data_IF_087052735634
#
_entry.id   IF_087052735634
#
_cell.length_a   1.000
_cell.length_b   1.000
_cell.length_c   1.000
_cell.angle_alpha   90.00
_cell.angle_beta   90.00
_cell.angle_gamma   90.00
#
_symmetry.space_group_name_H-M   'P 1'
#
loop_
_entity.id
_entity.type
_entity.pdbx_description
1 polymer ?
#
# COMPACT_ATOMS: atom_id res chain seq x y z
N UNK A 1 -9.36 -15.99 -21.33
CA UNK A 1 -10.43 -15.55 -19.93
C UNK A 1 -9.46 -16.63 -18.54
N UNK A 2 -9.21 -15.15 -17.04
CA UNK A 2 -9.03 -16.36 -16.58
C UNK A 2 -10.27 -16.73 -15.43
N UNK A 3 -10.60 -18.07 -14.59
CA UNK A 3 -12.04 -18.02 -14.04
C UNK A 3 -11.90 -17.68 -12.71
N UNK A 4 -12.27 -16.78 -12.10
CA UNK A 4 -12.72 -16.50 -10.48
C UNK A 4 -13.31 -16.91 -9.53
N UNK A 5 -12.80 -17.80 -8.51
CA UNK A 5 -13.43 -18.68 -7.91
C UNK A 5 -13.76 -18.25 -6.61
N UNK A 6 -14.90 -18.49 -5.39
CA UNK A 6 -15.18 -18.42 -4.51
C UNK A 6 -13.97 -18.56 -3.06
N UNK A 7 -13.69 -17.74 -2.79
CA UNK A 7 -12.81 -18.00 -1.40
C UNK A 7 -13.94 -18.57 0.17
N UNK A 8 -13.84 -18.89 1.07
CA UNK A 8 -13.87 -18.53 2.30
C UNK A 8 -12.99 -17.46 3.31
N UNK A 9 -14.11 -16.45 2.76
CA UNK A 9 -13.27 -15.26 3.28
C UNK A 9 -14.23 -14.82 4.70
N UNK A 10 -15.23 -15.67 5.35
CA UNK A 10 -16.14 -15.37 6.40
C UNK A 10 -15.42 -14.72 7.63
N UNK A 11 -14.08 -14.86 7.37
CA UNK A 11 -12.73 -14.25 8.93
C UNK A 11 -12.16 -13.16 8.16
N UNK A 12 -12.40 -13.15 7.06
CA UNK A 12 -11.22 -11.48 6.43
C UNK A 12 -11.49 -10.53 6.84
N UNK A 13 -11.03 -9.31 6.77
CA UNK A 13 -11.50 -7.87 7.48
C UNK A 13 -12.05 -7.03 6.04
N UNK A 14 -11.89 -7.90 4.74
CA UNK A 14 -12.30 -6.96 3.53
C UNK A 14 -13.39 -8.78 2.75
N UNK A 15 -15.06 -8.57 3.05
CA UNK A 15 -15.86 -9.73 2.62
C UNK A 15 -15.31 -9.31 0.95
N UNK A 16 -14.94 -10.05 -0.15
CA UNK A 16 -14.90 -10.03 -1.55
C UNK A 16 -15.44 -11.07 -2.23
N UNK A 17 -15.84 -12.25 -1.50
CA UNK A 17 -16.09 -13.35 -2.15
C UNK A 17 -17.60 -13.06 -2.13
N UNK A 18 -18.60 -12.30 -0.85
CA UNK A 18 -20.11 -12.29 -1.12
C UNK A 18 -20.24 -11.68 -2.65
N UNK A 19 -19.38 -10.75 -2.93
CA UNK A 19 -19.74 -9.85 -4.26
C UNK A 19 -18.83 -10.32 -5.15
N UNK A 20 -17.67 -11.36 -5.39
CA UNK A 20 -17.22 -11.97 -6.20
C UNK A 20 -16.70 -13.47 -6.03
N UNK A 21 -16.54 -13.99 -7.16
CA UNK A 21 -16.02 -15.80 -7.33
C UNK A 21 -17.14 -16.59 -7.65
N UNK A 22 -16.81 -17.14 -8.36
CA UNK A 22 -18.00 -18.47 -8.90
C UNK A 22 -17.94 -19.77 -7.71
N UNK A 23 -18.84 -19.80 -7.13
CA UNK A 23 -18.72 -21.44 -6.42
C UNK A 23 -18.35 -22.32 -7.46
N UNK A 24 -17.33 -23.62 -6.40
CA UNK A 24 -17.07 -24.70 -7.24
C UNK A 24 -18.32 -25.67 -7.91
N UNK A 25 -19.43 -25.83 -7.49
CA UNK A 25 -20.52 -26.49 -8.56
C UNK A 25 -20.93 -25.54 -9.22
N UNK A 26 -20.39 -23.89 -9.50
CA UNK A 26 -21.23 -23.26 -10.84
C UNK A 26 -19.98 -23.59 -12.13
N UNK A 27 -18.67 -23.75 -11.52
CA UNK A 27 -17.53 -23.11 -11.92
C UNK A 27 -17.56 -24.30 -13.78
N UNK A 28 -18.04 -25.50 -13.70
CA UNK A 28 -18.32 -26.61 -14.56
C UNK A 28 -19.03 -25.94 -15.37
N UNK A 29 -20.23 -24.91 -15.30
CA UNK A 29 -21.42 -24.84 -16.23
C UNK A 29 -20.52 -23.59 -16.69
N UNK A 30 -20.16 -22.49 -16.08
CA UNK A 30 -19.29 -21.80 -16.77
C UNK A 30 -18.69 -22.09 -17.52
N UNK A 31 -17.14 -23.24 -17.35
CA UNK A 31 -16.69 -23.25 -18.62
C UNK A 31 -17.20 -24.23 -19.46
N UNK A 32 -18.10 -24.69 -19.41
CA UNK A 32 -19.03 -25.66 -20.62
C UNK A 32 -19.43 -24.40 -21.49
N UNK A 33 -20.39 -23.05 -20.71
CA UNK A 33 -20.29 -21.88 -21.73
C UNK A 33 -19.60 -21.17 -22.18
N UNK A 34 -18.61 -21.29 -21.72
CA UNK A 34 -17.08 -20.07 -22.38
C UNK A 34 -16.81 -21.28 -23.72
N UNK A 35 -16.75 -22.97 -23.83
CA UNK A 35 -16.67 -23.76 -24.77
C UNK A 35 -17.56 -23.70 -25.64
N UNK A 36 -18.77 -23.39 -25.55
CA UNK A 36 -20.26 -23.48 -26.10
C UNK A 36 -19.78 -21.50 -27.44
N UNK A 37 -19.17 -20.64 -26.07
CA UNK A 37 -18.81 -19.48 -26.79
C UNK A 37 -17.82 -18.87 -27.72
N UNK A 38 -17.00 -20.42 -27.98
CA UNK A 38 -15.38 -20.33 -28.03
C UNK A 38 -14.62 -19.64 -27.53
N UNK A 39 -15.12 -19.21 -26.30
CA UNK A 39 -14.16 -18.29 -25.28
C UNK A 39 -13.17 -19.46 -24.52
N UNK A 40 -11.96 -19.25 -24.71
CA UNK A 40 -10.47 -20.26 -23.92
C UNK A 40 -10.39 -19.81 -22.49
N UNK A 41 -10.49 -20.74 -21.47
CA UNK A 41 -10.38 -19.97 -20.35
C UNK A 41 -8.61 -20.81 -20.15
N UNK A 42 -7.72 -20.24 -19.79
CA UNK A 42 -6.64 -20.05 -19.66
C UNK A 42 -6.15 -20.84 -17.51
N UNK A 43 -7.27 -20.27 -17.25
CA UNK A 43 -6.74 -20.22 -15.42
C UNK A 43 -7.57 -19.84 -14.82
N UNK A 44 -7.19 -20.45 -13.52
CA UNK A 44 -8.07 -20.35 -12.56
C UNK A 44 -7.28 -18.55 -11.56
N UNK A 45 -8.32 -17.79 -11.10
CA UNK A 45 -7.43 -16.72 -9.88
C UNK A 45 -8.92 -17.45 -8.42
N UNK A 46 -8.30 -16.71 -7.18
CA UNK A 46 -8.38 -16.34 -6.10
C UNK A 46 -8.64 -15.51 -5.44
N UNK A 47 -8.99 -14.97 -4.51
CA UNK A 47 -8.93 -13.36 -3.80
C UNK A 47 -9.28 -14.14 -2.60
N UNK A 48 -8.15 -14.27 -1.35
CA UNK A 48 -8.60 -14.31 -0.06
C UNK A 48 -9.30 -13.41 0.89
N UNK A 49 -8.63 -12.07 0.08
CA UNK A 49 -9.13 -10.89 0.96
C UNK A 49 -7.86 -10.25 2.34
N UNK A 50 -7.86 -9.10 2.62
CA UNK A 50 -6.60 -8.79 3.49
C UNK A 50 -7.48 -8.81 4.87
N UNK A 51 -6.32 -9.29 5.46
CA UNK A 51 -6.24 -9.46 7.08
C UNK A 51 -7.12 -10.96 7.30
N UNK A 52 -7.32 -11.73 6.47
CA UNK A 52 -7.77 -13.26 6.36
C UNK A 52 -6.82 -13.87 8.00
N UNK A 53 -7.55 -14.17 9.14
CA UNK A 53 -6.58 -14.38 10.36
C UNK A 53 -6.42 -16.11 10.06
N UNK A 54 -6.49 -16.69 9.17
CA UNK A 54 -6.52 -18.30 9.12
C UNK A 54 -5.31 -18.36 7.41
N UNK A 55 -4.54 -18.82 7.65
CA UNK A 55 -3.74 -19.65 6.03
C UNK A 55 -4.48 -20.20 5.60
N UNK A 56 -5.13 -21.02 5.97
CA UNK A 56 -5.29 -22.32 5.34
C UNK A 56 -6.33 -21.98 4.55
N UNK A 57 -6.82 -21.00 4.64
CA UNK A 57 -8.10 -20.76 3.37
C UNK A 57 -7.37 -20.74 1.88
N UNK A 58 -5.95 -19.79 2.03
CA UNK A 58 -5.20 -20.33 0.75
C UNK A 58 -4.89 -21.34 0.11
N UNK A 59 -4.49 -22.44 1.13
CA UNK A 59 -4.77 -24.15 1.17
C UNK A 59 -5.54 -24.42 -0.01
N UNK A 60 -6.98 -24.20 1.01
CA UNK A 60 -8.40 -24.52 0.19
C UNK A 60 -8.58 -24.18 -1.28
N UNK A 61 -7.93 -22.93 -1.20
CA UNK A 61 -8.45 -22.10 -2.68
C UNK A 61 -7.60 -22.61 -3.35
N UNK A 62 -6.01 -23.09 -3.25
CA UNK A 62 -5.57 -24.26 -4.64
C UNK A 62 -6.32 -25.13 -4.43
N UNK A 63 -6.76 -25.74 -3.89
CA UNK A 63 -6.97 -27.24 -4.33
C UNK A 63 -8.46 -27.29 -4.33
N UNK A 64 -9.38 -26.54 -4.39
CA UNK A 64 -10.26 -26.15 -5.06
C UNK A 64 -10.02 -25.23 -7.07
N UNK A 65 -8.91 -24.58 -6.98
CA UNK A 65 -8.44 -24.30 -8.30
C UNK A 65 -8.09 -25.11 -8.85
N UNK A 66 -7.32 -26.78 -8.20
CA UNK A 66 -6.96 -27.42 -8.83
C UNK A 66 -8.34 -28.65 -9.24
N UNK A 67 -9.23 -28.70 -8.85
CA UNK A 67 -10.52 -29.21 -9.11
C UNK A 67 -11.00 -28.59 -10.65
N UNK A 68 -10.65 -27.30 -10.52
CA UNK A 68 -11.97 -26.47 -11.44
C UNK A 68 -10.47 -26.86 -12.99
N UNK A 69 -9.46 -27.04 -12.50
CA UNK A 69 -8.02 -26.92 -13.99
C UNK A 69 -8.89 -28.38 -14.25
N UNK A 70 -8.93 -29.77 -13.36
CA UNK A 70 -9.60 -31.15 -13.99
C UNK A 70 -10.92 -30.65 -14.73
N UNK A 71 -11.70 -30.01 -14.38
CA UNK A 71 -13.03 -29.67 -15.24
C UNK A 71 -12.72 -29.31 -16.14
N UNK A 72 -12.04 -28.09 -16.36
CA UNK A 72 -11.28 -27.25 -17.71
C UNK A 72 -11.08 -28.17 -18.56
N UNK A 73 -9.79 -29.16 -18.33
CA UNK A 73 -9.50 -30.02 -19.11
C UNK A 73 -10.19 -31.29 -19.96
N UNK A 74 -11.08 -31.57 -18.81
CA UNK A 74 -11.81 -32.47 -19.54
C UNK A 74 -13.43 -31.77 -20.46
N UNK A 75 -13.07 -30.85 -20.03
CA UNK A 75 -13.91 -29.67 -21.16
C UNK A 75 -13.00 -29.02 -22.12
N UNK A 76 -11.90 -29.71 -22.55
CA UNK A 76 -10.66 -29.24 -23.43
C UNK A 76 -10.23 -27.82 -23.70
N UNK A 77 -10.59 -27.60 -22.10
CA UNK A 77 -9.59 -25.95 -21.74
C UNK A 77 -7.78 -26.43 -21.97
N UNK A 78 -7.19 -25.57 -22.26
CA UNK A 78 -5.89 -25.89 -21.76
C UNK A 78 -5.38 -24.44 -20.93
N UNK A 79 -5.33 -24.79 -19.55
CA UNK A 79 -5.60 -23.77 -18.78
C UNK A 79 -4.15 -24.36 -17.93
N UNK A 80 -3.00 -22.83 -17.89
CA UNK A 80 -1.62 -23.03 -17.72
C UNK A 80 -1.56 -21.59 -16.75
N UNK A 81 -2.59 -20.83 -15.99
CA UNK A 81 -2.02 -19.80 -15.07
C UNK A 81 -2.95 -20.14 -13.53
N UNK A 82 -2.58 -19.75 -12.72
CA UNK A 82 -2.87 -20.01 -11.57
C UNK A 82 -3.03 -18.24 -10.80
N UNK A 83 -3.44 -17.73 -10.44
CA UNK A 83 -3.44 -16.52 -9.81
C UNK A 83 -4.15 -16.40 -8.72
N UNK A 84 -3.22 -16.48 -7.86
CA UNK A 84 -3.45 -16.39 -5.93
C UNK A 84 -4.19 -15.38 -5.11
N UNK A 85 -4.17 -14.13 -6.28
CA UNK A 85 -4.63 -12.94 -6.12
C UNK A 85 -3.83 -12.11 -4.71
N UNK A 86 -4.58 -11.05 -4.01
CA UNK A 86 -4.46 -10.44 -2.72
C UNK A 86 -4.62 -10.98 -1.52
N UNK A 87 -4.14 -9.83 -0.72
CA UNK A 87 -4.22 -10.15 0.64
C UNK A 87 -3.42 -10.00 1.86
N UNK A 88 -1.79 -10.24 1.01
CA UNK A 88 -0.44 -10.42 1.89
C UNK A 88 -1.00 -9.55 3.23
N UNK A 89 0.00 -9.59 4.21
CA UNK A 89 0.26 -8.62 5.56
C UNK A 89 1.77 -7.43 4.92
N UNK A 90 1.49 -6.13 5.21
CA UNK A 90 2.17 -5.00 4.66
C UNK A 90 2.99 -4.65 6.18
N UNK A 91 3.04 -5.26 7.27
CA UNK A 91 3.59 -4.96 8.18
C UNK A 91 3.67 -6.34 8.62
N UNK A 92 4.53 -6.18 9.96
CA UNK A 92 5.11 -7.85 10.47
C UNK A 92 4.27 -7.96 11.92
N UNK A 93 3.43 -6.87 12.55
CA UNK A 93 2.60 -7.02 13.50
C UNK A 93 1.44 -7.19 13.37
N UNK A 94 0.96 -7.88 12.72
CA UNK A 94 0.40 -8.57 12.26
C UNK A 94 -0.69 -9.96 13.06
N UNK A 95 -1.82 -10.44 13.23
CA UNK A 95 -1.93 -11.62 13.62
C UNK A 95 -1.31 -13.10 12.83
N UNK A 96 -1.03 -12.99 11.76
CA UNK A 96 -0.37 -13.66 10.39
C UNK A 96 0.12 -13.23 10.15
N UNK A 97 2.10 -13.43 9.90
CA UNK A 97 2.55 -13.38 9.27
C UNK A 97 2.93 -13.84 8.12
N UNK A 98 3.70 -12.78 6.71
CA UNK A 98 3.94 -13.10 5.32
C UNK A 98 3.94 -14.73 5.33
N UNK A 99 5.37 -14.71 6.06
CA UNK A 99 6.35 -15.86 6.12
C UNK A 99 5.37 -17.27 6.12
N UNK A 100 4.46 -17.50 7.43
CA UNK A 100 3.46 -17.87 7.64
C UNK A 100 2.15 -18.44 6.43
N UNK A 101 1.83 -17.68 6.18
CA UNK A 101 1.04 -17.59 4.43
C UNK A 101 1.86 -17.93 3.46
N UNK A 102 3.21 -17.98 3.24
CA UNK A 102 4.00 -18.17 2.27
C UNK A 102 4.52 -19.64 2.39
N UNK A 103 4.68 -19.95 3.41
CA UNK A 103 4.54 -21.79 3.72
C UNK A 103 3.95 -22.35 3.60
N UNK A 104 2.46 -21.99 4.04
CA UNK A 104 1.29 -22.84 3.71
C UNK A 104 0.75 -23.03 2.34
N UNK A 105 0.92 -21.61 1.44
CA UNK A 105 0.71 -21.57 0.12
C UNK A 105 1.48 -22.27 -0.51
N UNK A 106 3.59 -22.73 -0.15
CA UNK A 106 4.09 -23.16 -0.99
C UNK A 106 3.93 -24.60 -0.74
N UNK A 107 3.31 -25.29 0.83
CA UNK A 107 3.13 -26.67 0.51
C UNK A 107 2.03 -27.15 0.24
N UNK A 108 1.32 -26.31 -0.26
CA UNK A 108 -0.16 -26.20 -0.91
C UNK A 108 0.15 -26.60 -2.95
N UNK A 109 1.11 -25.69 -3.51
CA UNK A 109 1.25 -25.34 -4.75
C UNK A 109 2.36 -27.00 -4.80
N UNK A 110 2.85 -27.48 -3.85
CA UNK A 110 4.13 -28.41 -3.92
C UNK A 110 2.91 -29.79 -4.41
N UNK A 111 1.99 -29.95 -3.65
CA UNK A 111 0.90 -30.96 -3.52
C UNK A 111 -0.14 -30.69 -5.08
N UNK A 112 -0.71 -29.58 -5.23
CA UNK A 112 -1.35 -29.84 -6.20
C UNK A 112 -1.01 -29.27 -7.27
N UNK A 113 -0.06 -28.23 -7.45
CA UNK A 113 0.59 -27.47 -8.91
C UNK A 113 1.88 -27.66 -8.68
N UNK A 114 2.60 -28.69 -8.33
CA UNK A 114 4.17 -29.42 -8.45
C UNK A 114 4.86 -28.76 -9.51
N UNK A 115 6.40 -28.37 -9.83
CA UNK A 115 7.35 -28.15 -10.10
C UNK A 115 7.13 -28.95 -11.93
N UNK A 116 7.27 -28.06 -12.55
CA UNK A 116 6.88 -28.89 -14.26
C UNK A 116 5.78 -28.85 -14.80
N UNK A 117 4.83 -28.69 -13.61
CA UNK A 117 3.24 -29.29 -14.23
C UNK A 117 2.86 -28.59 -15.54
N UNK A 118 3.64 -27.28 -16.07
CA UNK A 118 3.18 -26.32 -16.71
C UNK A 118 2.10 -25.68 -16.63
N UNK A 119 2.09 -25.13 -15.09
CA UNK A 119 1.36 -23.75 -14.71
C UNK A 119 2.05 -22.67 -14.04
N UNK A 120 2.12 -21.22 -14.97
CA UNK A 120 2.69 -20.15 -14.56
C UNK A 120 1.51 -20.23 -13.25
N UNK A 121 2.55 -19.36 -11.92
CA UNK A 121 1.97 -19.15 -10.39
C UNK A 121 1.93 -17.60 -9.99
N UNK A 122 0.82 -16.48 -10.16
CA UNK A 122 0.82 -15.11 -10.08
C UNK A 122 0.26 -14.69 -8.57
N UNK A 123 0.48 -13.84 -8.08
CA UNK A 123 0.06 -12.86 -7.51
C UNK A 123 -0.03 -12.01 -7.35
N UNK A 124 -1.34 -10.88 -7.02
CA UNK A 124 -1.48 -9.66 -6.69
C UNK A 124 -1.28 -9.39 -5.49
N UNK A 125 0.01 -8.91 -5.57
CA UNK A 125 0.51 -8.08 -3.85
C UNK A 125 0.35 -6.36 -4.19
N UNK A 126 -0.84 -6.36 -3.30
CA UNK A 126 -1.03 -5.02 -3.09
C UNK A 126 -0.58 -4.22 -1.89
N UNK A 127 -1.02 -3.99 -0.52
CA UNK A 127 -0.46 -3.78 0.34
C UNK A 127 0.72 -3.69 0.69
N UNK A 128 0.94 -5.27 0.42
CA UNK A 128 2.68 -5.69 0.78
C UNK A 128 3.52 -5.03 0.48
N UNK A 129 3.40 -4.33 -0.63
CA UNK A 129 4.43 -3.69 -0.95
C UNK A 129 4.70 -2.10 -0.65
N UNK A 130 3.64 -1.78 -0.63
CA UNK A 130 3.63 -0.40 -0.37
C UNK A 130 3.02 0.44 1.39
N UNK A 131 2.78 -1.02 1.69
CA UNK A 131 1.71 -0.56 3.35
C UNK A 131 3.45 0.90 4.36
N UNK A 132 4.07 -0.34 4.58
CA UNK A 132 5.53 0.31 5.19
C UNK A 132 6.03 1.12 4.52
N UNK A 133 6.16 1.31 3.35
CA UNK A 133 6.75 2.44 2.61
C UNK A 133 6.34 3.68 3.28
N UNK A 134 5.32 4.30 3.59
CA UNK A 134 4.76 5.77 3.58
C UNK A 134 4.51 5.92 4.97
N UNK A 135 5.30 6.75 5.67
CA UNK A 135 4.93 7.81 7.18
C UNK A 135 4.74 9.05 6.82
N UNK A 136 2.86 9.29 7.03
CA UNK A 136 2.18 10.75 7.30
C UNK A 136 2.36 11.36 8.54
N UNK A 137 2.62 12.52 7.77
CA UNK A 137 2.79 13.62 8.87
C UNK A 137 1.81 14.76 9.11
N UNK A 138 0.46 14.86 10.16
CA UNK A 138 -0.36 15.52 10.18
C UNK A 138 -0.22 16.81 11.15
N UNK A 139 -0.81 17.75 11.16
CA UNK A 139 -0.93 18.45 11.94
C UNK A 139 -1.78 19.48 12.27
N UNK A 140 -1.86 19.23 13.92
CA UNK A 140 -3.28 19.93 14.68
C UNK A 140 -3.40 21.40 14.08
N UNK A 141 -4.76 21.40 13.93
CA UNK A 141 -4.94 22.74 13.06
C UNK A 141 -6.03 23.51 14.37
N UNK A 142 -6.53 22.53 15.40
CA UNK A 142 -7.46 23.29 16.31
C UNK A 142 -7.57 22.33 17.91
N UNK A 143 -7.26 22.75 18.84
CA UNK A 143 -7.24 22.08 19.78
C UNK A 143 -8.99 22.17 20.38
N UNK A 144 -9.71 21.44 21.17
CA UNK A 144 -10.59 21.51 22.76
C UNK A 144 -10.28 21.21 23.92
N UNK A 145 -10.32 21.53 24.65
CA UNK A 145 -11.02 21.28 26.05
C UNK A 145 -12.18 20.77 26.61
N UNK A 146 -12.51 19.73 27.14
CA UNK A 146 -13.63 19.06 27.38
C UNK A 146 -13.59 19.02 28.51
N UNK A 147 -14.10 19.64 30.01
CA UNK A 147 -14.70 19.11 31.23
C UNK A 147 -15.33 18.40 31.35
N UNK A 148 -15.20 16.99 31.69
CA UNK A 148 -16.44 15.63 32.00
C UNK A 148 -17.09 15.98 33.33
N UNK A 149 -18.17 16.85 33.27
CA UNK A 149 -18.79 17.22 34.75
C UNK A 149 -19.48 15.64 35.33
N UNK A 150 -19.12 15.30 36.51
CA UNK A 150 -19.64 14.12 36.71
C UNK A 150 -20.78 14.25 37.66
N UNK A 151 -21.93 13.75 36.98
CA UNK A 151 -23.12 13.82 37.88
C UNK A 151 -22.73 12.57 38.82
N UNK A 152 -22.82 12.88 40.47
CA UNK A 152 -22.78 12.74 41.74
C UNK A 152 -21.71 11.52 41.67
N UNK A 153 -20.18 12.19 41.94
CA UNK A 153 -19.49 11.51 43.04
C UNK A 153 -18.92 13.06 43.84
N UNK A 154 -19.03 13.17 45.27
CA UNK A 154 -18.99 13.83 46.43
C UNK A 154 -17.48 13.42 46.63
N UNK A 155 -16.90 14.35 46.86
CA UNK A 155 -15.11 14.88 46.96
C UNK A 155 -14.73 13.49 48.03
N UNK A 156 -13.50 12.65 47.08
CA UNK A 156 -12.64 12.62 47.03
C UNK A 156 -10.96 12.58 45.90
N UNK A 157 -10.28 13.63 46.15
CA UNK A 157 -9.09 13.83 44.78
C UNK A 157 -9.53 14.57 43.81
N UNK A 158 -9.13 15.96 44.39
CA UNK A 158 -9.90 16.79 42.70
C UNK A 158 -8.81 16.79 42.03
N UNK A 159 -9.09 15.90 40.54
CA UNK A 159 -8.89 16.42 39.27
C UNK A 159 -10.24 16.40 37.88
N UNK A 160 -10.75 17.36 38.04
CA UNK A 160 -11.97 17.44 36.74
C UNK A 160 -11.43 16.55 36.03
N UNK A 161 -11.84 15.11 34.81
CA UNK A 161 -11.34 14.21 34.30
C UNK A 161 -11.17 15.48 32.96
N UNK A 162 -10.74 15.27 32.27
CA UNK A 162 -10.42 16.45 31.15
C UNK A 162 -9.88 15.80 30.33
N UNK A 163 -10.98 15.72 28.89
CA UNK A 163 -10.75 15.03 27.65
C UNK A 163 -10.22 16.59 26.66
N UNK A 164 -9.09 15.80 26.02
CA UNK A 164 -8.75 16.97 24.81
C UNK A 164 -9.00 16.59 23.55
N UNK A 165 -10.02 16.99 22.82
CA UNK A 165 -10.02 16.85 21.35
C UNK A 165 -9.40 18.20 20.65
N UNK A 166 -8.32 17.11 19.47
CA UNK A 166 -7.81 17.51 18.74
C UNK A 166 -7.95 17.47 17.22
N UNK A 167 -7.82 18.76 16.46
CA UNK A 167 -8.42 18.68 14.98
C UNK A 167 -7.34 18.45 14.42
N UNK A 168 -7.03 17.63 13.60
CA UNK A 168 -6.36 17.07 12.21
C UNK A 168 -6.40 18.04 10.99
N UNK A 169 -5.44 18.01 10.14
CA UNK A 169 -5.55 19.08 8.38
C UNK A 169 -5.84 17.65 7.54
N UNK A 170 -6.15 16.50 7.85
CA UNK A 170 -6.95 15.59 7.36
C UNK A 170 -7.43 14.32 7.98
N UNK A 171 -8.75 13.64 7.69
CA UNK A 171 -9.15 12.76 8.45
C UNK A 171 -9.68 11.39 7.59
N UNK A 172 -10.54 11.05 8.26
CA UNK A 172 -11.37 9.89 7.58
C UNK A 172 -11.60 9.82 6.14
N UNK A 173 -12.08 10.94 5.87
CA UNK A 173 -12.64 11.38 4.14
C UNK A 173 -10.93 11.22 3.16
N UNK A 174 -10.41 11.44 3.94
CA UNK A 174 -8.69 11.57 3.13
C UNK A 174 -7.90 10.56 3.81
N UNK A 175 -6.69 10.58 3.88
CA UNK A 175 -5.66 9.93 4.12
C UNK A 175 -5.91 8.69 5.23
N UNK A 176 -6.62 8.93 6.23
CA UNK A 176 -7.18 8.22 7.16
C UNK A 176 -8.79 7.15 7.03
N UNK A 177 -8.59 6.99 5.81
CA UNK A 177 -9.89 6.13 5.47
C UNK A 177 -9.63 4.66 5.71
N UNK A 178 -8.69 4.38 5.83
CA UNK A 178 -8.17 2.92 6.51
C UNK A 178 -9.25 2.79 7.85
N UNK A 179 -9.99 3.50 8.45
CA UNK A 179 -10.81 4.15 9.66
C UNK A 179 -12.46 3.62 9.21
N UNK A 180 -12.72 3.97 7.72
CA UNK A 180 -13.79 3.44 7.55
C UNK A 180 -14.15 2.76 6.56
N UNK A 181 -12.47 2.19 6.25
CA UNK A 181 -12.84 0.53 4.91
C UNK A 181 -11.85 -0.69 5.71
N UNK A 182 -11.32 -0.32 6.50
CA UNK A 182 -10.41 -1.32 7.38
C UNK A 182 -10.77 -1.55 8.47
N UNK A 183 -11.36 -1.10 9.04
CA UNK A 183 -11.43 -0.79 10.65
C UNK A 183 -10.74 -0.78 11.68
N UNK A 184 -9.41 -0.34 11.05
CA UNK A 184 -8.08 0.01 11.73
C UNK A 184 -7.81 1.70 12.15
N UNK A 185 -7.84 1.44 13.43
CA UNK A 185 -7.58 2.80 13.57
C UNK A 185 -5.43 3.23 14.08
N UNK A 186 -4.97 4.32 13.29
CA UNK A 186 -3.49 4.42 13.13
C UNK A 186 -3.82 4.72 14.60
N UNK A 187 -1.96 4.58 14.83
CA UNK A 187 -1.74 5.25 16.25
C UNK A 187 -0.80 6.51 15.65
N UNK A 188 -0.91 7.48 16.60
CA UNK A 188 -0.12 8.45 16.08
C UNK A 188 1.20 8.16 17.25
N UNK A 189 2.67 8.74 16.25
CA UNK A 189 3.60 9.03 17.22
C UNK A 189 4.16 9.92 16.94
N UNK A 190 4.82 10.78 18.18
CA UNK A 190 5.12 11.85 18.84
C UNK A 190 6.60 12.07 18.20
N UNK A 191 6.38 13.63 17.43
CA UNK A 191 7.68 13.33 16.78
C UNK A 191 8.77 14.07 17.53
N UNK A 192 8.47 14.65 18.91
CA UNK A 192 9.61 14.35 20.15
C UNK A 192 9.05 14.08 21.23
N UNK A 193 9.80 12.87 21.88
CA UNK A 193 9.56 11.71 22.99
C UNK A 193 9.27 13.37 24.37
N UNK A 194 7.73 12.87 24.20
CA UNK A 194 7.64 13.56 25.78
C UNK A 194 8.73 13.04 26.89
N UNK A 195 9.76 14.68 27.71
CA UNK A 195 10.01 14.34 28.83
C UNK A 195 9.33 12.82 29.60
N UNK A 196 10.03 11.64 30.65
CA UNK A 196 9.50 10.91 31.05
C UNK A 196 8.25 11.08 32.19
N UNK A 197 8.09 12.38 32.44
CA UNK A 197 7.17 12.57 33.78
C UNK A 197 5.99 13.89 33.20
N UNK A 198 5.71 14.13 31.80
CA UNK A 198 4.45 14.83 31.57
C UNK A 198 3.21 14.08 31.72
N UNK A 199 1.92 14.34 32.42
CA UNK A 199 0.76 13.94 32.44
C UNK A 199 0.03 13.70 31.13
N UNK A 200 -0.20 12.26 31.03
CA UNK A 200 -1.74 12.17 30.16
C UNK A 200 -3.38 11.97 29.96
N UNK A 201 -3.04 13.07 29.12
CA UNK A 201 -4.88 13.31 29.13
C UNK A 201 -5.74 12.03 27.87
N UNK A 202 -6.16 11.74 28.59
CA UNK A 202 -7.60 10.92 27.63
C UNK A 202 -8.00 11.95 26.42
N UNK A 203 -7.63 11.85 25.06
CA UNK A 203 -7.52 12.34 23.98
C UNK A 203 -8.41 11.85 22.47
N UNK A 204 -8.96 12.58 21.81
CA UNK A 204 -9.35 12.55 20.65
C UNK A 204 -9.19 12.58 19.31
N UNK A 205 -8.52 12.19 18.40
CA UNK A 205 -8.05 12.74 16.94
C UNK A 205 -9.52 13.01 16.16
N UNK A 206 -9.43 13.97 15.64
CA UNK A 206 -11.10 14.19 14.26
C UNK A 206 -10.08 14.86 13.44
N UNK A 207 -11.04 14.57 12.06
CA UNK A 207 -10.91 15.30 10.89
C UNK A 207 -11.34 16.60 10.54
N UNK A 208 -10.68 17.48 9.41
CA UNK A 208 -11.27 18.75 9.09
C UNK A 208 -13.30 18.45 8.91
N UNK A 209 -13.82 17.57 8.65
CA UNK A 209 -14.86 17.99 8.18
C UNK A 209 -15.90 17.69 9.47
N UNK A 210 -16.81 19.00 9.00
CA UNK A 210 -17.81 18.78 9.80
C UNK A 210 -19.32 17.72 10.20
N UNK A 211 -18.28 16.61 10.03
CA UNK A 211 -19.29 15.12 10.56
C UNK A 211 -18.87 15.04 11.85
N UNK A 212 -19.31 14.18 12.84
CA UNK A 212 -19.11 13.68 13.92
C UNK A 212 -18.75 12.21 13.28
N UNK A 213 -18.29 12.00 12.25
CA UNK A 213 -18.06 10.35 11.68
C UNK A 213 -16.35 10.20 11.34
N UNK A 214 -16.04 12.12 11.05
CA UNK A 214 -14.98 12.16 10.95
C UNK A 214 -13.57 12.51 12.21
N UNK A 215 -13.86 10.94 12.78
CA UNK A 215 -13.25 10.71 14.05
C UNK A 215 -11.73 9.63 13.27
N UNK A 216 -10.66 10.02 14.00
CA UNK A 216 -9.83 9.33 13.39
C UNK A 216 -9.16 8.46 14.40
N UNK A 217 -9.35 8.74 15.91
CA UNK A 217 -8.68 7.78 17.14
C UNK A 217 -9.71 8.22 18.41
N UNK A 218 -10.19 7.16 18.67
CA UNK A 218 -10.57 7.93 20.23
C UNK A 218 -9.72 6.86 21.65
N UNK A 219 -9.99 7.78 22.88
CA UNK A 219 -9.55 7.21 23.85
C UNK A 219 -8.05 6.61 23.55
N UNK A 220 -7.02 8.06 23.40
CA UNK A 220 -5.75 7.17 22.94
C UNK A 220 -4.89 8.30 24.64
N UNK A 221 -4.16 8.58 24.87
CA UNK A 221 -3.61 8.98 26.27
C UNK A 221 -2.28 9.82 25.70
N UNK A 222 -2.83 11.00 25.24
CA UNK A 222 -1.40 11.74 24.76
C UNK A 222 -1.38 12.78 25.94
N UNK A 223 0.14 13.38 25.97
CA UNK A 223 0.71 14.30 26.18
C UNK A 223 -0.25 15.87 25.88
N UNK A 224 0.20 16.74 26.67
CA UNK A 224 -0.47 18.11 26.37
C UNK A 224 0.18 18.41 24.93
N UNK A 225 -0.56 18.63 23.52
CA UNK A 225 -0.26 19.12 22.30
C UNK A 225 -1.13 20.56 22.40
N UNK A 226 -0.49 21.32 21.09
CA UNK A 226 -0.49 22.23 20.58
C UNK A 226 -1.04 22.42 19.20
N UNK A 227 -1.67 23.61 19.32
CA UNK A 227 -1.86 24.19 17.86
C UNK A 227 -0.69 24.46 17.11
N UNK A 228 -0.28 23.33 15.77
CA UNK A 228 0.61 23.53 15.33
C UNK A 228 2.14 22.46 15.57
N UNK A 229 1.32 21.76 16.43
CA UNK A 229 2.16 20.88 16.59
C UNK A 229 1.47 19.63 15.43
N UNK A 230 2.83 18.32 15.11
CA UNK A 230 3.01 17.04 14.14
C UNK A 230 2.74 15.93 15.07
N UNK A 231 1.61 15.41 14.17
CA UNK A 231 1.34 13.89 14.86
C UNK A 231 1.93 13.05 13.51
N UNK A 232 2.68 12.18 13.83
CA UNK A 232 3.39 11.06 12.71
C UNK A 232 2.43 9.74 12.38
N UNK A 233 1.72 9.05 11.63
CA UNK A 233 1.83 7.89 11.36
C UNK A 233 2.65 6.95 10.61
N UNK A 234 2.94 5.92 11.14
CA UNK A 234 3.64 4.84 9.83
C UNK A 234 2.78 4.26 9.47
N UNK A 235 3.20 3.65 8.53
CA UNK A 235 2.67 2.05 7.67
C UNK A 235 1.45 2.62 6.89
N UNK A 236 1.20 4.03 6.48
CA UNK A 236 0.36 5.10 5.79
C UNK A 236 0.28 4.56 4.88
N UNK A 237 1.05 3.58 3.35
CA UNK A 237 1.11 3.56 1.79
C UNK A 237 0.02 2.80 1.89
N UNK A 238 -0.57 2.02 2.03
CA UNK A 238 -1.72 1.37 1.09
C UNK A 238 -2.92 1.90 1.80
N UNK A 239 -3.87 2.15 0.12
CA UNK A 239 -5.28 2.39 0.26
C UNK A 239 -5.46 4.05 1.06
N UNK A 240 -4.37 4.93 1.05
CA UNK A 240 -4.33 6.11 1.71
C UNK A 240 -4.40 7.44 0.76
N UNK A 241 -3.24 7.45 0.04
CA UNK A 241 -3.13 8.29 -0.81
C UNK A 241 -3.60 8.08 -2.16
N UNK A 242 -4.86 9.29 -2.77
CA UNK A 242 -5.28 9.26 -4.20
C UNK A 242 -6.82 8.40 -3.89
N UNK A 243 -6.90 7.82 -2.57
CA UNK A 243 -8.71 7.18 -2.29
C UNK A 243 -9.65 8.52 -1.55
N UNK A 244 -8.86 9.52 -1.21
CA UNK A 244 -10.00 10.68 -0.81
C UNK A 244 -10.63 11.30 -1.67
N UNK A 245 -11.83 11.88 -0.76
CA UNK A 245 -13.10 12.43 -1.46
C UNK A 245 -12.45 14.33 -1.39
N UNK A 246 -12.47 14.78 -2.50
CA UNK A 246 -11.86 16.02 -3.07
C UNK A 246 -13.11 16.94 -2.37
N UNK A 247 -13.90 16.19 -1.09
CA UNK A 247 -14.86 17.39 -0.21
C UNK A 247 -14.25 18.10 0.90
N UNK A 248 -14.13 19.28 0.02
CA UNK A 248 -13.31 20.83 1.14
C UNK A 248 -12.16 21.23 0.54
N UNK A 249 -11.80 21.10 -0.45
CA UNK A 249 -10.83 21.98 -0.87
C UNK A 249 -9.23 21.35 -0.71
N UNK A 250 -9.28 20.15 0.47
CA UNK A 250 -7.77 19.50 0.42
C UNK A 250 -6.83 19.67 -0.39
N UNK A 251 -5.77 20.89 0.05
CA UNK A 251 -4.24 20.29 -0.91
C UNK A 251 -4.03 18.81 -0.81
N UNK A 252 -3.40 18.19 -1.79
CA UNK A 252 -2.93 16.86 -2.48
C UNK A 252 -1.67 16.82 -1.45
N UNK A 253 -2.02 16.33 -0.97
CA UNK A 253 -1.02 15.61 0.23
C UNK A 253 0.63 15.54 -0.34
N UNK A 254 1.12 16.43 -0.21
CA UNK A 254 2.99 16.58 -0.84
C UNK A 254 3.90 15.17 -0.50
N UNK A 255 4.02 14.07 -1.85
CA UNK A 255 4.70 12.99 -1.11
C UNK A 255 6.32 13.52 -1.52
N UNK A 256 7.28 13.09 -0.65
CA UNK A 256 8.46 12.75 -0.74
C UNK A 256 9.28 11.67 -0.92
N UNK A 257 9.69 11.23 -2.25
CA UNK A 257 10.04 10.18 -2.39
C UNK A 257 11.91 9.93 -1.86
N UNK A 258 12.60 9.01 -0.98
CA UNK A 258 13.61 8.96 -0.50
C UNK A 258 14.08 7.28 -0.57
N UNK A 259 15.25 7.62 -1.28
CA UNK A 259 16.07 6.20 -1.75
C UNK A 259 17.19 6.56 -1.08
N UNK A 260 17.95 5.20 -0.27
CA UNK A 260 19.33 5.26 0.26
C UNK A 260 19.96 4.79 -1.13
N UNK A 261 21.00 4.84 -1.45
CA UNK A 261 22.32 5.04 -1.77
C UNK A 261 22.22 3.34 -2.08
N UNK A 262 22.47 2.53 -1.11
CA UNK A 262 22.39 0.95 -1.10
C UNK A 262 21.14 0.26 -1.64
N UNK A 263 20.06 0.93 -1.34
CA UNK A 263 18.80 0.55 -2.38
C UNK A 263 18.87 0.50 -3.74
N UNK A 264 19.27 1.70 -3.98
CA UNK A 264 19.30 1.97 -5.66
C UNK A 264 20.44 1.47 -6.31
N UNK A 265 21.49 1.52 -5.65
CA UNK A 265 22.82 0.36 -6.45
C UNK A 265 22.28 -1.28 -6.84
N UNK A 266 21.72 -1.86 -5.08
CA UNK A 266 20.95 -2.69 -5.03
C UNK A 266 19.75 -3.01 -6.41
N UNK A 267 18.62 -1.98 -6.79
CA UNK A 267 17.66 -2.10 -7.71
C UNK A 267 18.69 -2.12 -9.14
N UNK A 268 19.57 -0.92 -9.25
CA UNK A 268 20.34 -0.67 -10.33
C UNK A 268 21.12 -2.60 -11.43
N UNK A 269 21.37 -3.06 -10.26
CA UNK A 269 21.88 -4.50 -10.74
C UNK A 269 20.96 -5.07 -11.19
N UNK A 270 19.53 -4.93 -10.84
CA UNK A 270 18.50 -5.84 -10.92
C UNK A 270 17.63 -5.61 -12.52
N UNK A 271 17.97 -4.05 -12.55
CA UNK A 271 16.81 -3.33 -13.65
C UNK A 271 17.77 -3.29 -14.62
N UNK A 272 19.21 -3.33 -14.80
CA UNK A 272 19.91 -2.75 -16.23
C UNK A 272 20.76 -3.96 -16.31
N UNK A 273 20.32 -4.42 -17.70
CA UNK A 273 21.32 -5.66 -18.63
C UNK A 273 23.24 -4.83 -17.58
N UNK A 274 23.62 -6.02 -17.54
CA UNK A 274 25.04 -5.50 -17.20
C UNK A 274 25.95 -5.59 -18.68
N UNK A 275 26.14 -4.46 -19.25
CA UNK A 275 26.45 -4.08 -20.61
C UNK A 275 27.96 -4.76 -20.10
N UNK A 276 28.33 -5.67 -20.81
CA UNK A 276 29.54 -6.31 -20.76
C UNK A 276 30.68 -5.08 -21.69
N UNK A 277 31.46 -4.26 -20.48
CA UNK A 277 32.72 -3.77 -20.98
C UNK A 277 33.11 -4.45 -21.97
N UNK A 278 33.26 -4.77 -23.22
CA UNK A 278 34.01 -4.89 -24.11
C UNK A 278 34.81 -3.58 -23.92
N UNK A 279 36.43 -3.98 -24.04
CA UNK A 279 37.45 -3.18 -24.25
C UNK A 279 37.44 -1.93 -25.22
N UNK A 280 37.32 -0.95 -24.20
CA UNK A 280 37.73 0.59 -25.31
C UNK A 280 38.75 1.01 -24.20
N UNK A 281 39.77 1.04 -24.51
CA UNK A 281 41.15 1.74 -23.91
C UNK A 281 40.89 3.27 -24.51
N UNK A 282 40.74 3.98 -23.17
CA UNK A 282 41.19 5.35 -23.84
C UNK A 282 40.54 6.42 -24.65
N UNK A 283 39.83 6.84 -22.91
CA UNK A 283 39.61 8.77 -22.88
C UNK A 283 39.02 9.02 -21.16
N UNK A 284 39.91 10.08 -21.26
CA UNK A 284 40.08 9.86 -19.62
C UNK A 284 39.06 10.33 -18.76
N UNK A 285 38.97 9.60 -17.48
CA UNK A 285 38.36 9.72 -16.48
C UNK A 285 38.59 11.41 -15.70
N UNK A 286 37.30 12.24 -15.70
CA UNK A 286 37.82 14.03 -15.26
C UNK A 286 37.14 13.50 -13.70
N UNK A 287 38.72 13.68 -13.08
CA UNK A 287 38.82 13.74 -11.45
C UNK A 287 38.09 14.85 -11.37
N UNK A 288 36.79 15.11 -10.63
CA UNK A 288 37.11 15.72 -9.09
C UNK A 288 37.36 17.25 -9.15
N UNK A 289 36.62 18.43 -9.26
CA UNK A 289 36.20 19.55 -8.43
C UNK A 289 35.49 20.64 -9.51
N UNK A 290 34.72 21.04 -8.80
CA UNK A 290 34.10 22.83 -8.86
C UNK A 290 32.83 23.12 -9.64
N UNK A 291 32.56 23.80 -9.35
CA UNK A 291 30.96 23.84 -10.35
C UNK A 291 31.19 24.80 -11.44
N UNK A 292 30.21 24.64 -11.93
CA UNK A 292 30.05 25.93 -12.65
C UNK A 292 28.25 25.57 -13.73
N UNK A 293 27.42 26.62 -13.53
CA UNK A 293 26.52 26.60 -14.13
C UNK A 293 26.54 27.65 -15.89
N UNK A 294 25.81 26.55 -16.62
CA UNK A 294 25.25 27.85 -17.75
C UNK A 294 24.76 26.67 -19.01
N UNK A 295 23.82 27.16 -18.81
CA UNK A 295 22.95 27.07 -20.51
C UNK A 295 22.62 25.22 -21.04
N UNK A 296 21.02 25.31 -20.42
CA UNK A 296 19.89 24.72 -21.68
C UNK A 296 20.15 23.94 -22.71
N UNK A 297 20.01 22.92 -23.11
CA UNK A 297 19.27 22.11 -23.85
C UNK A 297 18.80 21.20 -23.31
N UNK A 298 17.19 21.76 -23.98
CA UNK A 298 15.98 21.12 -23.76
C UNK A 298 15.84 19.89 -24.67
N UNK A 299 16.21 18.62 -23.82
CA UNK A 299 15.52 17.82 -24.56
C UNK A 299 14.74 16.67 -23.29
N UNK A 300 13.27 16.55 -23.51
CA UNK A 300 12.64 15.62 -22.89
C UNK A 300 12.26 14.71 -23.12
N UNK A 301 12.06 13.27 -22.31
CA UNK A 301 12.42 12.38 -22.63
C UNK A 301 10.71 12.13 -23.25
N UNK A 302 10.36 11.55 -24.40
CA UNK A 302 8.97 11.08 -24.60
C UNK A 302 8.69 9.87 -24.26
N UNK A 303 8.14 9.75 -23.04
CA UNK A 303 7.14 8.55 -22.78
C UNK A 303 6.32 8.04 -23.44
N UNK A 304 6.34 6.87 -24.38
CA UNK A 304 5.91 6.48 -25.32
C UNK A 304 4.84 5.47 -24.20
N UNK A 305 3.42 4.95 -24.35
CA UNK A 305 3.00 3.85 -23.53
C UNK A 305 3.50 2.67 -23.88
N UNK A 306 3.80 1.73 -22.47
CA UNK A 306 4.34 0.43 -22.93
C UNK A 306 3.59 -0.81 -23.83
N UNK A 307 3.60 -0.85 -25.46
CA UNK A 307 3.51 -2.13 -25.48
C UNK A 307 3.82 -3.20 -25.14
N UNK A 308 3.77 -4.22 -24.88
CA UNK A 308 3.79 -6.05 -24.62
C UNK A 308 4.55 -6.07 -25.33
N UNK A 309 6.07 -6.40 -24.62
CA UNK A 309 7.03 -7.11 -24.76
C UNK A 309 7.18 -8.81 -24.23
N UNK A 310 6.52 -9.15 -24.90
CA UNK A 310 6.45 -10.75 -24.87
C UNK A 310 7.51 -11.20 -25.10
N UNK A 311 8.44 -12.05 -24.02
CA UNK A 311 9.78 -12.14 -23.20
C UNK A 311 10.48 -12.76 -22.94
N UNK A 312 10.01 -14.10 -22.40
CA UNK A 312 10.47 -15.31 -22.05
C UNK A 312 11.19 -14.63 -20.93
N UNK A 313 10.42 -14.46 -19.76
CA UNK A 313 10.97 -14.85 -18.21
C UNK A 313 10.39 -15.68 -17.21
N UNK A 314 10.59 -17.16 -18.24
CA UNK A 314 10.17 -18.28 -17.19
C UNK A 314 10.54 -18.52 -16.26
N UNK A 315 12.20 -18.81 -15.50
CA UNK A 315 13.07 -18.90 -14.24
C UNK A 315 13.12 -17.81 -13.09
N UNK A 316 12.51 -16.15 -13.48
CA UNK A 316 13.07 -15.56 -12.48
C UNK A 316 11.23 -15.43 -11.38
N UNK A 317 9.79 -15.78 -11.96
CA UNK A 317 8.93 -15.64 -10.95
C UNK A 317 8.54 -16.99 -10.03
N UNK A 318 9.06 -18.42 -10.66
CA UNK A 318 9.04 -19.00 -10.07
C UNK A 318 9.81 -18.92 -8.96
N UNK A 319 11.19 -18.51 -9.05
CA UNK A 319 12.50 -18.21 -7.95
C UNK A 319 12.01 -16.84 -6.79
N UNK A 320 10.87 -15.91 -7.46
CA UNK A 320 10.54 -15.21 -6.48
C UNK A 320 9.23 -15.87 -5.83
N UNK A 321 8.05 -16.47 -5.86
CA UNK A 321 7.11 -17.19 -5.13
C UNK A 321 7.90 -18.02 -4.15
N UNK A 322 8.55 -18.99 -4.63
CA UNK A 322 9.87 -19.91 -3.62
C UNK A 322 10.86 -19.41 -3.02
N UNK A 323 11.40 -18.24 -3.17
CA UNK A 323 12.72 -17.43 -2.50
C UNK A 323 12.12 -16.50 -1.64
N UNK A 324 10.67 -16.00 -1.01
CA UNK A 324 10.25 -15.50 -0.43
C UNK A 324 10.66 -15.05 1.00
N UNK A 325 11.82 -16.19 1.97
CA UNK A 325 12.24 -15.90 2.70
C UNK A 325 13.22 -15.59 2.56
N UNK A 326 14.47 -15.66 1.44
CA UNK A 326 15.69 -15.10 1.51
C UNK A 326 15.77 -13.73 1.24
N UNK A 327 15.35 -13.57 0.16
CA UNK A 327 15.17 -12.13 -0.50
C UNK A 327 14.76 -11.02 -0.44
N UNK A 328 13.58 -11.28 0.36
CA UNK A 328 12.32 -9.96 0.56
C UNK A 328 12.88 -9.91 2.28
N UNK A 329 13.63 -10.93 3.03
CA UNK A 329 13.74 -10.63 4.21
C UNK A 329 15.53 -10.38 4.41
N UNK A 330 15.99 -10.22 3.35
CA UNK A 330 17.76 -9.27 3.12
C UNK A 330 17.43 -7.51 2.95
N UNK A 331 16.45 -7.34 1.67
CA UNK A 331 15.99 -6.54 1.51
C UNK A 331 15.17 -5.71 2.66
N UNK A 332 14.56 -5.91 3.84
CA UNK A 332 13.25 -5.91 4.94
C UNK A 332 14.79 -5.50 6.02
N UNK A 333 15.64 -6.49 5.81
CA UNK A 333 16.20 -6.25 7.80
C UNK A 333 17.37 -5.05 7.17
N UNK A 334 17.68 -4.87 6.19
CA UNK A 334 18.23 -3.77 5.33
C UNK A 334 17.50 -2.36 5.77
N UNK A 335 16.22 -2.40 5.90
CA UNK A 335 15.36 -1.07 6.60
C UNK A 335 14.97 -1.26 7.95
N UNK A 336 15.05 -2.48 8.81
CA UNK A 336 14.91 -2.34 9.88
C UNK A 336 15.72 -2.15 10.80
N UNK A 337 17.35 -2.56 10.49
CA UNK A 337 18.35 -2.24 11.30
C UNK A 337 18.74 -0.54 11.46
N UNK A 338 17.91 0.16 10.63
CA UNK A 338 17.89 1.89 10.32
C UNK A 338 16.93 2.46 11.40
N UNK A 339 16.06 1.73 11.27
CA UNK A 339 14.23 2.54 12.48
C UNK A 339 14.90 2.16 14.05
N UNK A 340 15.46 1.73 14.30
CA UNK A 340 16.46 1.27 15.94
C UNK A 340 17.78 2.04 15.62
N UNK A 341 18.45 2.65 14.84
CA UNK A 341 19.21 3.81 14.98
C UNK A 341 18.70 5.22 14.59
N UNK A 342 18.38 5.45 15.60
CA UNK A 342 18.05 7.14 15.88
C UNK A 342 19.11 7.98 14.88
N UNK A 343 19.05 8.49 13.47
CA UNK A 343 19.87 9.54 13.44
C UNK A 343 18.48 9.78 12.42
N UNK A 344 18.21 11.51 12.93
CA UNK A 344 17.25 12.30 12.65
C UNK A 344 18.11 13.31 12.10
N UNK A 345 18.72 13.66 11.30
CA UNK A 345 19.10 14.69 10.12
C UNK A 345 18.33 16.06 10.76
N UNK A 346 18.50 16.99 11.59
CA UNK A 346 18.57 18.31 12.04
C UNK A 346 18.56 18.91 10.81
N UNK A 347 18.02 20.01 10.30
CA UNK A 347 18.49 21.19 9.45
C UNK A 347 18.33 22.24 10.80
N UNK A 348 19.53 22.37 11.33
CA UNK A 348 20.14 23.84 11.82
C UNK A 348 21.36 24.35 11.32
N UNK A 349 21.30 25.00 9.77
CA UNK A 349 22.57 25.56 9.81
C UNK A 349 23.88 24.93 9.22
N UNK A 350 23.68 23.32 8.56
CA UNK A 350 25.54 23.24 8.12
C UNK A 350 25.16 22.57 6.31
N UNK A 351 25.63 22.53 5.49
CA UNK A 351 25.79 22.35 4.67
C UNK A 351 26.26 21.48 4.40
N UNK A 352 25.48 19.83 4.18
CA UNK A 352 26.05 18.64 3.73
C UNK A 352 25.49 18.42 1.99
N UNK A 353 26.37 17.83 1.25
CA UNK A 353 26.17 18.40 -0.37
C UNK A 353 26.26 16.62 -0.73
N UNK A 354 25.31 15.86 -0.37
CA UNK A 354 25.01 14.62 -1.26
C UNK A 354 23.57 13.76 -1.54
N UNK A 355 22.12 14.58 -1.31
CA UNK A 355 20.90 13.54 -1.33
C UNK A 355 20.70 14.40 -2.81
N UNK A 356 20.49 13.77 -3.79
CA UNK A 356 19.62 13.67 -5.18
C UNK A 356 18.23 14.04 -5.12
N UNK A 357 17.44 14.96 -5.11
CA UNK A 357 16.23 15.01 -4.82
C UNK A 357 15.69 15.05 -6.27
N UNK A 358 14.62 14.34 -6.53
CA UNK A 358 13.83 14.75 -7.91
C UNK A 358 12.37 15.14 -7.54
N UNK A 359 12.35 16.08 -8.26
CA UNK A 359 11.11 17.44 -8.20
C UNK A 359 10.26 16.84 -10.10
N UNK A 360 8.88 16.51 -9.40
CA UNK A 360 8.31 16.09 -10.75
C UNK A 360 7.32 17.23 -10.84
N UNK A 361 7.61 17.81 -12.64
CA UNK A 361 6.55 18.93 -12.43
C UNK A 361 4.65 18.68 -12.37
N UNK A 362 4.34 19.81 -12.07
CA UNK A 362 2.71 19.87 -11.76
C UNK A 362 2.28 20.08 -13.28
N UNK A 363 1.15 19.14 -13.91
CA UNK A 363 0.46 19.19 -15.07
C UNK A 363 -0.81 20.32 -14.44
N UNK A 364 -0.73 21.72 -14.55
CA UNK A 364 -1.85 23.15 -14.56
C UNK A 364 -1.90 22.50 -15.72
N UNK A 365 -3.58 21.74 -15.86
CA UNK A 365 -4.57 21.98 -17.07
C UNK A 365 -5.46 23.05 -17.42
N UNK A 366 -5.13 23.92 -18.59
CA UNK A 366 -5.33 24.67 -18.89
C UNK A 366 -6.53 25.23 -18.47
N UNK A 367 -7.42 26.37 -18.62
CA UNK A 367 -8.38 27.41 -18.53
C UNK A 367 -9.45 27.17 -19.69
N UNK A 368 -10.96 26.83 -19.27
CA UNK A 368 -11.72 26.65 -20.26
C UNK A 368 -12.28 27.99 -20.53
N UNK A 369 -11.82 29.14 -21.67
CA UNK A 369 -12.79 30.01 -22.07
C UNK A 369 -13.52 30.34 -23.41
N UNK A 370 -14.47 30.00 -23.49
CA UNK A 370 -15.57 30.33 -24.52
C UNK A 370 -16.02 29.52 -25.28
N UNK A 371 -17.03 29.03 -24.98
CA UNK A 371 -18.23 28.52 -25.42
C UNK A 371 -19.47 29.14 -25.43
N UNK A 372 -19.95 29.84 -25.75
CA UNK A 372 -21.36 30.49 -25.43
C UNK A 372 -22.82 29.95 -25.92
N UNK A 373 -23.78 30.29 -25.77
CA UNK A 373 -24.82 29.70 -26.12
C UNK A 373 -26.03 28.44 -26.40
N UNK A 374 -27.08 28.39 -26.30
CA UNK A 374 -28.32 29.07 -25.36
C UNK A 374 -28.81 28.18 -24.46
N UNK A 375 -29.62 28.41 -23.68
CA UNK A 375 -30.50 28.01 -22.73
C UNK A 375 -31.76 27.80 -23.69
N UNK A 376 -32.47 26.68 -23.21
CA UNK A 376 -34.29 27.23 -23.03
C UNK A 376 -34.95 26.40 -21.57
N UNK A 377 -35.43 27.70 -20.92
CA UNK A 377 -36.28 27.45 -19.63
C UNK A 377 -37.38 26.35 -20.49
N UNK A 378 -37.80 25.52 -18.70
CA UNK A 378 -38.93 25.04 -18.61
C UNK A 378 -38.97 25.28 -16.92
N UNK A 379 -40.12 26.05 -16.96
CA UNK A 379 -40.90 26.28 -15.60
C UNK A 379 -41.72 24.74 -15.89
N UNK A 380 -42.14 24.42 -15.01
CA UNK A 380 -43.36 24.25 -13.78
C UNK A 380 -42.59 23.36 -12.55
#
# INVERSE_FOLDING_TARGET
MVLCIATDDTHSLSFLSLKFGALLKSCRHLLENAKKSHMEVVGVSFHVGSGCPDPQVYAQSIAEARLVFEMGAELGHTMHILDLGGGFPGVERTKVRFEEIASVINSALDLYFPEGCGVDILAELGRYYVTSAFTVAVSIVAKKEVLLDQPNREEENGSALKTIVYHLDDGVYGIFNSVLFDNICPTPLLQKKPPTEQPLYSSSLWGPAADGRDCVAEGLWLPQLHIGDWLVFENMGAYTVGTGSLLGGTQTCHITYAMSRVAWEALRGQLLPVEQDEDAEGVCKPLSCGWEITDTLCVGPVFTPASIIEGRKENEMWRMVRGWGLVCGKLRSLQESWLHRGLLLWSSSLRCPSAVTFTAPSCLGTSPRDFLLPTPTCTL
#
